data_IF_345506398786
#
_entry.id   IF_345506398786
#
_cell.length_a   1.000
_cell.length_b   1.000
_cell.length_c   1.000
_cell.angle_alpha   90.00
_cell.angle_beta   90.00
_cell.angle_gamma   90.00
#
_symmetry.space_group_name_H-M   'P 1'
#
loop_
_entity.id
_entity.type
_entity.pdbx_description
1 polymer ?
#
# COMPACT_ATOMS: atom_id res chain seq x y z
N UNK A 1 -15.90 -9.76 28.24
CA UNK A 1 -15.56 -9.04 27.04
C UNK A 1 -14.24 -9.72 26.39
N UNK A 2 -14.70 -10.61 25.08
CA UNK A 2 -13.77 -11.04 24.23
C UNK A 2 -13.49 -10.11 22.99
N UNK A 3 -12.22 -10.44 22.46
CA UNK A 3 -12.04 -9.62 21.48
C UNK A 3 -12.14 -10.62 20.29
N UNK A 4 -13.08 -9.82 19.45
CA UNK A 4 -13.06 -10.54 18.06
C UNK A 4 -12.02 -11.01 16.81
N UNK A 5 -11.24 -9.71 17.44
CA UNK A 5 -9.64 -9.87 16.30
C UNK A 5 -8.39 -10.81 17.61
N UNK A 6 -7.54 -11.32 16.69
CA UNK A 6 -6.20 -11.74 17.15
C UNK A 6 -5.34 -10.55 17.29
N UNK A 7 -5.20 -9.72 18.18
CA UNK A 7 -4.92 -8.03 18.10
C UNK A 7 -3.05 -8.22 18.21
N UNK A 8 -2.93 -9.63 18.94
CA UNK A 8 -1.00 -10.29 18.72
C UNK A 8 -0.39 -10.20 17.41
N UNK A 9 -1.33 -10.96 16.62
CA UNK A 9 -0.95 -10.95 15.36
C UNK A 9 -1.07 -9.54 14.59
N UNK A 10 -1.75 -8.83 14.80
CA UNK A 10 -1.84 -7.21 14.06
C UNK A 10 -0.70 -6.58 14.60
N UNK A 11 -0.60 -6.71 15.51
CA UNK A 11 0.42 -5.81 16.91
C UNK A 11 1.92 -6.12 15.95
N UNK A 12 2.02 -7.69 16.18
CA UNK A 12 3.13 -7.95 15.46
C UNK A 12 3.68 -7.85 14.13
N UNK A 13 2.71 -7.95 13.45
CA UNK A 13 2.57 -7.54 11.68
C UNK A 13 2.67 -5.95 11.60
N UNK A 14 2.38 -4.95 12.44
CA UNK A 14 2.89 -3.75 12.38
C UNK A 14 4.66 -3.02 12.87
N UNK A 15 4.50 -3.85 14.36
CA UNK A 15 6.03 -3.60 14.87
C UNK A 15 6.77 -3.82 13.51
N UNK A 16 6.99 -5.20 13.19
CA UNK A 16 7.57 -5.44 11.61
C UNK A 16 7.88 -4.81 11.04
N UNK A 17 7.01 -3.67 10.17
CA UNK A 17 6.74 -2.92 9.33
C UNK A 17 7.33 -1.79 9.55
N UNK A 18 6.69 -1.09 10.75
CA UNK A 18 7.10 0.09 11.44
C UNK A 18 8.16 0.39 12.35
N UNK A 19 8.43 -0.44 13.29
CA UNK A 19 9.27 -0.88 14.03
C UNK A 19 8.95 0.72 14.95
N UNK A 20 7.87 0.61 15.70
CA UNK A 20 7.44 1.53 16.66
C UNK A 20 8.39 1.60 17.69
N UNK A 21 8.51 2.63 18.48
CA UNK A 21 9.20 3.17 19.47
C UNK A 21 8.50 2.55 20.80
N UNK A 22 7.22 2.93 20.76
CA UNK A 22 6.13 2.35 21.94
C UNK A 22 4.53 1.59 21.73
N UNK A 23 4.08 1.02 22.48
CA UNK A 23 2.93 0.10 22.21
C UNK A 23 1.68 0.85 21.02
N UNK A 24 1.17 0.21 20.41
CA UNK A 24 -0.53 1.13 19.89
C UNK A 24 -1.16 0.88 20.62
N UNK A 25 -1.94 1.73 21.30
CA UNK A 25 -2.95 1.32 22.57
C UNK A 25 -4.14 1.53 21.96
N UNK A 26 -4.82 0.46 22.43
CA UNK A 26 -6.40 0.25 22.70
C UNK A 26 -6.81 1.29 23.06
N UNK A 27 -8.02 1.93 22.91
CA UNK A 27 -8.87 2.51 22.76
C UNK A 27 -10.07 2.95 22.99
N UNK A 28 -10.82 2.88 24.60
CA UNK A 28 -12.23 2.03 24.40
C UNK A 28 -13.08 3.12 25.25
N UNK A 29 -14.35 3.54 24.93
CA UNK A 29 -14.99 3.87 25.64
C UNK A 29 -16.41 2.91 26.25
N UNK A 30 -16.48 3.34 27.73
CA UNK A 30 -17.27 1.98 28.50
C UNK A 30 -18.52 3.02 28.79
N UNK A 31 -19.63 2.20 28.36
CA UNK A 31 -21.33 3.07 28.53
C UNK A 31 -21.46 2.94 30.08
N UNK A 32 -20.68 2.19 30.76
CA UNK A 32 -21.09 1.90 32.19
C UNK A 32 -19.53 1.68 32.96
N UNK A 33 -19.68 2.39 33.88
CA UNK A 33 -18.13 2.46 34.83
C UNK A 33 -18.07 0.92 35.20
N UNK A 34 -18.90 0.06 35.83
CA UNK A 34 -19.00 -1.17 36.23
C UNK A 34 -18.09 -1.98 35.31
N UNK A 35 -18.03 -1.38 33.64
CA UNK A 35 -17.30 -3.06 32.84
C UNK A 35 -15.75 -2.49 33.06
N UNK A 36 -15.26 -1.96 34.05
CA UNK A 36 -13.83 -1.27 34.07
C UNK A 36 -13.15 -2.93 34.68
N UNK A 37 -14.40 -3.30 36.23
CA UNK A 37 -13.90 -4.36 36.85
C UNK A 37 -13.78 -6.11 35.93
N UNK A 38 -14.30 -5.91 34.71
CA UNK A 38 -14.27 -7.22 33.83
C UNK A 38 -12.92 -7.01 33.06
N UNK A 39 -12.12 -6.16 32.73
CA UNK A 39 -10.96 -6.02 31.95
C UNK A 39 -9.54 -6.58 32.89
N UNK A 40 -8.86 -7.31 31.95
CA UNK A 40 -7.95 -7.95 32.69
C UNK A 40 -6.81 -6.91 33.07
N UNK A 41 -6.22 -7.22 33.99
CA UNK A 41 -5.24 -6.26 34.48
C UNK A 41 -5.35 -5.16 34.29
N UNK A 42 -6.63 -4.76 34.84
CA UNK A 42 -6.89 -3.30 34.99
C UNK A 42 -6.42 -2.65 36.06
N UNK A 43 -5.77 -1.37 36.00
CA UNK A 43 -5.35 -0.44 36.82
C UNK A 43 -6.07 1.06 36.89
N UNK A 44 -6.68 1.36 37.97
CA UNK A 44 -7.14 2.53 38.63
C UNK A 44 -5.84 3.64 38.88
N UNK A 45 -5.98 4.86 38.72
CA UNK A 45 -5.30 5.81 38.65
C UNK A 45 -5.66 6.42 40.31
N UNK A 46 -4.36 6.06 40.77
CA UNK A 46 -3.74 6.25 42.82
C UNK A 46 -4.39 7.75 43.05
N UNK A 47 -4.06 8.44 42.04
CA UNK A 47 -4.35 10.41 41.83
C UNK A 47 -4.57 10.57 40.85
N UNK A 48 -5.32 11.91 40.93
CA UNK A 48 -5.49 12.52 40.08
C UNK A 48 -4.85 12.60 38.60
N UNK A 49 -4.78 11.83 37.01
CA UNK A 49 -3.45 12.01 36.08
C UNK A 49 -4.59 12.83 35.14
N UNK A 50 -3.62 13.13 34.28
CA UNK A 50 -4.71 14.25 32.71
C UNK A 50 -4.65 12.37 31.79
N UNK A 51 -5.17 13.14 30.48
CA UNK A 51 -5.78 11.62 29.82
C UNK A 51 -4.31 11.12 28.83
N UNK A 52 -3.62 12.23 28.85
CA UNK A 52 -2.14 11.94 27.88
C UNK A 52 -1.28 11.27 29.06
N UNK A 53 -1.24 11.06 30.37
CA UNK A 53 -0.24 10.38 31.38
C UNK A 53 -1.15 9.09 31.38
N UNK A 54 -2.38 8.53 31.20
CA UNK A 54 -2.73 7.50 31.05
C UNK A 54 -2.42 6.73 29.71
N UNK A 55 -2.62 7.02 29.02
CA UNK A 55 -1.57 6.62 27.68
C UNK A 55 -0.46 6.67 27.49
N UNK A 56 0.47 7.37 27.89
CA UNK A 56 1.87 7.16 28.92
C UNK A 56 1.97 5.85 29.42
N UNK A 57 1.06 5.46 30.36
CA UNK A 57 1.18 4.34 30.86
C UNK A 57 1.42 3.16 30.24
N UNK A 58 0.58 3.44 29.32
CA UNK A 58 -0.28 2.28 28.02
C UNK A 58 1.35 2.39 27.21
N UNK A 59 1.09 3.06 26.35
CA UNK A 59 2.54 3.10 25.55
C UNK A 59 3.70 2.91 25.90
N UNK A 60 4.33 2.86 27.13
CA UNK A 60 5.16 2.83 27.17
C UNK A 60 6.00 2.38 28.66
N UNK A 61 4.69 1.82 29.47
CA UNK A 61 4.94 1.38 30.66
C UNK A 61 4.26 0.04 30.76
N UNK A 62 3.01 -0.63 29.50
CA UNK A 62 2.88 -1.96 28.93
C UNK A 62 1.44 -1.86 30.26
N UNK A 63 0.45 -0.96 30.49
CA UNK A 63 -0.14 -0.98 31.55
C UNK A 63 -1.64 -1.12 31.11
N UNK A 64 -2.53 -2.17 31.43
CA UNK A 64 -4.19 -1.71 30.97
C UNK A 64 -4.16 -0.81 32.21
N UNK A 65 -4.74 0.43 32.08
CA UNK A 65 -5.19 1.25 33.01
C UNK A 65 -7.22 1.72 32.40
N UNK A 66 -7.37 2.62 33.09
CA UNK A 66 -8.97 2.60 33.03
C UNK A 66 -9.40 4.01 33.90
N UNK A 67 -9.87 4.68 33.74
CA UNK A 67 -10.51 6.03 34.48
C UNK A 67 -12.15 6.17 33.92
N UNK A 68 -12.76 6.75 35.49
CA UNK A 68 -13.71 7.70 35.37
C UNK A 68 -13.53 9.24 35.73
N UNK A 69 -14.61 9.78 35.09
CA UNK A 69 -14.54 11.31 35.57
C UNK A 69 -13.71 12.47 36.47
N UNK A 70 -13.86 11.36 37.84
CA UNK A 70 -13.24 11.45 38.57
C UNK A 70 -11.62 11.76 38.90
N UNK A 71 -11.15 10.64 38.26
CA UNK A 71 -9.51 10.21 37.81
C UNK A 71 -9.12 11.64 37.67
N UNK A 72 -9.66 12.16 37.04
CA UNK A 72 -8.84 13.34 35.56
C UNK A 72 -8.98 15.12 36.77
N UNK A 73 -7.12 15.11 36.46
CA UNK A 73 -7.12 16.66 37.14
C UNK A 73 -7.61 17.72 36.90
N UNK A 74 -8.47 17.51 35.47
CA UNK A 74 -9.17 18.90 35.05
C UNK A 74 -10.76 18.10 34.42
N UNK A 75 -11.70 18.63 34.83
CA UNK A 75 -12.39 18.51 33.82
C UNK A 75 -12.48 18.85 32.38
N UNK A 76 -11.67 19.48 31.55
CA UNK A 76 -11.46 19.30 30.54
C UNK A 76 -10.94 18.14 29.70
N UNK A 77 -9.88 17.30 30.15
CA UNK A 77 -9.31 16.04 30.01
C UNK A 77 -10.68 15.08 29.18
N UNK A 78 -11.62 15.42 30.92
CA UNK A 78 -12.89 14.53 30.75
C UNK A 78 -14.17 14.91 29.58
N UNK A 79 -13.85 15.97 28.86
CA UNK A 79 -15.16 16.97 28.41
C UNK A 79 -14.69 16.57 26.74
N UNK A 80 -13.38 16.07 26.64
CA UNK A 80 -12.90 16.25 25.24
C UNK A 80 -13.21 14.70 24.83
N UNK A 81 -13.59 13.72 25.92
CA UNK A 81 -13.89 12.55 25.38
C UNK A 81 -15.27 12.49 26.00
N UNK A 82 -16.44 13.28 26.46
CA UNK A 82 -17.12 12.89 26.67
C UNK A 82 -18.00 12.45 27.84
N UNK A 83 -16.73 12.59 29.33
CA UNK A 83 -17.39 11.81 30.45
C UNK A 83 -17.74 12.74 31.69
N UNK A 84 -17.81 14.29 30.63
CA UNK A 84 -18.73 15.55 31.44
C UNK A 84 -18.50 16.63 30.45
N UNK A 85 -19.62 17.38 31.16
CA UNK A 85 -19.98 18.65 30.19
C UNK A 85 -18.34 19.53 30.32
N UNK A 86 -18.32 20.63 29.64
CA UNK A 86 -16.92 21.69 30.29
C UNK A 86 -17.74 22.97 30.68
N UNK A 87 -16.99 23.00 31.84
CA UNK A 87 -17.52 23.75 32.79
C UNK A 87 -18.07 25.60 32.17
N UNK A 88 -18.25 26.44 32.23
CA UNK A 88 -18.53 27.57 31.34
C UNK A 88 -17.15 28.24 31.75
N UNK A 89 -17.04 28.30 33.05
CA UNK A 89 -15.58 29.14 33.04
C UNK A 89 -14.56 29.15 32.05
N UNK A 90 -14.76 27.78 31.05
CA UNK A 90 -13.52 27.30 30.28
C UNK A 90 -14.35 28.25 29.09
N UNK A 91 -15.76 28.25 28.94
CA UNK A 91 -16.08 28.81 28.20
C UNK A 91 -16.13 30.21 27.86
N UNK A 92 -16.24 31.03 28.18
CA UNK A 92 -15.69 32.70 28.51
C UNK A 92 -14.81 32.93 27.99
N UNK A 93 -13.65 31.96 27.50
CA UNK A 93 -12.38 33.03 26.48
C UNK A 93 -11.13 33.16 27.76
N UNK A 94 -11.85 33.02 28.68
CA UNK A 94 -10.76 33.66 30.30
C UNK A 94 -9.97 32.78 30.32
N UNK A 95 -10.00 31.57 30.23
CA UNK A 95 -8.66 30.47 30.47
C UNK A 95 -7.61 30.49 29.15
N UNK A 96 -8.54 30.41 28.12
CA UNK A 96 -7.61 30.25 26.98
C UNK A 96 -6.66 31.47 26.79
N UNK A 97 -7.10 32.88 27.41
CA UNK A 97 -6.59 34.26 26.66
C UNK A 97 -5.39 34.56 27.94
N UNK A 98 -5.33 33.74 29.15
CA UNK A 98 -4.28 33.42 30.09
C UNK A 98 -2.64 33.20 29.51
N UNK A 99 -3.21 32.19 28.39
CA UNK A 99 -1.67 31.82 28.18
C UNK A 99 -1.92 31.72 26.64
N UNK A 100 -3.09 31.33 25.74
CA UNK A 100 -2.78 30.56 24.79
C UNK A 100 -3.05 31.72 23.44
N UNK A 101 -4.00 32.83 23.55
CA UNK A 101 -4.81 33.91 22.60
C UNK A 101 -5.06 35.40 23.64
N UNK A 102 -4.75 36.20 22.65
CA UNK A 102 -4.36 38.06 23.56
C UNK A 102 -5.91 38.44 23.74
N UNK A 103 -7.00 37.76 23.07
CA UNK A 103 -8.50 38.45 24.00
C UNK A 103 -9.33 37.12 24.45
N UNK A 104 -9.94 37.24 24.77
CA UNK A 104 -11.36 36.69 25.91
C UNK A 104 -12.27 36.24 24.64
N UNK A 105 -12.21 37.52 23.51
CA UNK A 105 -13.33 36.80 22.48
C UNK A 105 -12.37 35.54 21.52
N UNK A 106 -11.47 35.53 21.12
CA UNK A 106 -9.90 34.57 20.42
C UNK A 106 -10.42 33.22 21.53
N UNK A 107 -10.15 33.54 22.92
CA UNK A 107 -10.27 32.27 23.61
C UNK A 107 -11.70 31.53 23.35
N UNK A 108 -13.25 32.55 23.60
CA UNK A 108 -14.07 31.99 22.90
C UNK A 108 -13.94 30.58 21.79
N UNK A 109 -13.36 31.43 20.33
CA UNK A 109 -13.04 30.94 19.14
C UNK A 109 -12.48 29.90 19.75
N UNK A 110 -11.43 30.05 20.47
CA UNK A 110 -10.12 28.37 20.63
C UNK A 110 -11.22 27.45 21.12
N UNK A 111 -12.40 28.08 22.20
CA UNK A 111 -12.35 26.64 22.94
C UNK A 111 -13.65 26.09 22.29
N UNK A 112 -14.37 26.85 21.26
CA UNK A 112 -15.36 26.70 20.54
C UNK A 112 -15.37 25.75 19.31
N UNK A 113 -13.83 25.83 19.04
CA UNK A 113 -13.39 24.70 17.78
C UNK A 113 -13.01 23.47 18.05
N UNK A 114 -12.53 23.21 19.51
CA UNK A 114 -12.39 21.75 19.57
C UNK A 114 -13.37 21.21 19.69
N UNK A 115 -13.21 19.93 19.06
CA UNK A 115 -14.15 19.46 19.05
C UNK A 115 -14.32 18.01 20.29
N UNK A 116 -15.28 17.43 20.60
CA UNK A 116 -15.53 16.64 21.44
C UNK A 116 -16.86 16.08 21.84
N UNK A 117 -16.71 14.35 22.39
CA UNK A 117 -17.86 13.66 22.12
C UNK A 117 -18.93 13.82 23.00
N UNK A 118 -20.02 13.49 22.38
CA UNK A 118 -21.26 13.62 23.02
C UNK A 118 -21.32 13.08 24.64
N UNK A 119 -21.82 13.98 25.30
CA UNK A 119 -22.79 13.36 26.68
C UNK A 119 -23.26 12.38 26.83
N UNK A 120 -23.63 11.82 27.75
CA UNK A 120 -24.79 11.21 28.14
C UNK A 120 -24.41 9.55 27.30
N UNK A 121 -23.80 9.35 26.31
CA UNK A 121 -23.45 7.69 26.29
C UNK A 121 -22.08 7.09 27.21
N UNK A 122 -20.94 7.66 27.78
CA UNK A 122 -20.11 7.11 28.91
C UNK A 122 -19.77 7.56 29.46
N UNK A 123 -19.51 6.62 30.97
CA UNK A 123 -19.01 7.06 31.85
C UNK A 123 -17.41 6.72 32.37
N UNK A 124 -16.95 5.63 31.38
CA UNK A 124 -16.21 5.61 31.71
C UNK A 124 -14.77 5.36 30.29
N UNK A 125 -13.31 5.45 30.29
CA UNK A 125 -12.89 5.09 29.41
C UNK A 125 -11.38 4.23 29.69
N UNK A 126 -11.25 2.83 29.12
CA UNK A 126 -10.26 1.91 29.00
C UNK A 126 -9.12 1.84 28.25
N UNK A 127 -8.17 1.97 28.40
CA UNK A 127 -6.83 1.75 27.58
C UNK A 127 -6.13 0.41 28.38
N UNK A 128 -5.31 -0.16 26.73
CA UNK A 128 -4.19 -1.19 27.12
C UNK A 128 -3.86 -1.11 25.86
N UNK A 129 -2.24 -2.25 25.90
CA UNK A 129 -1.23 -2.21 25.08
C UNK A 129 -2.06 -3.70 24.45
N UNK A 130 -2.26 -3.66 22.83
CA UNK A 130 -3.14 -4.36 21.84
C UNK A 130 -2.78 -5.92 21.96
N UNK A 131 -1.06 -6.27 21.83
CA UNK A 131 -0.75 -7.93 22.29
C UNK A 131 -0.96 -8.19 23.04
N UNK A 132 -1.62 -8.33 24.46
CA UNK A 132 -2.41 -8.84 25.03
C UNK A 132 -4.12 -9.36 25.01
N UNK A 133 -4.13 -8.73 23.93
CA UNK A 133 -5.90 -8.98 23.68
C UNK A 133 -7.02 -8.44 25.06
N UNK A 134 -6.53 -6.98 25.19
CA UNK A 134 -7.34 -6.82 26.64
C UNK A 134 -8.89 -6.91 26.01
N UNK A 135 -9.33 -6.38 25.34
CA UNK A 135 -11.02 -5.93 25.23
C UNK A 135 -10.58 -5.83 23.37
N UNK A 136 -11.75 -5.70 23.01
CA UNK A 136 -11.92 -5.19 21.46
C UNK A 136 -11.79 -3.77 21.48
N UNK A 137 -10.69 -2.69 21.33
CA UNK A 137 -10.67 -1.52 21.16
C UNK A 137 -12.36 -0.65 20.12
N UNK A 138 -12.84 0.81 20.15
CA UNK A 138 -13.15 1.60 19.53
C UNK A 138 -11.98 1.93 18.45
N UNK A 139 -10.93 2.69 19.17
CA UNK A 139 -9.88 3.24 18.07
C UNK A 139 -8.46 2.86 18.88
N UNK A 140 -7.69 2.44 18.01
CA UNK A 140 -5.96 2.56 18.18
C UNK A 140 -5.06 3.55 17.97
N UNK A 141 -4.70 4.06 18.87
CA UNK A 141 -3.59 5.15 19.14
C UNK A 141 -2.24 4.58 18.66
N UNK A 142 -1.72 5.74 17.66
CA UNK A 142 -0.41 5.18 17.14
C UNK A 142 0.39 6.21 17.14
N UNK A 143 1.59 6.29 18.34
CA UNK A 143 2.52 7.52 18.10
C UNK A 143 4.03 6.98 17.10
N UNK A 144 3.73 7.74 16.25
CA UNK A 144 5.36 7.57 15.34
C UNK A 144 5.64 9.00 15.00
N UNK A 145 6.92 8.98 13.69
CA UNK A 145 7.79 9.84 13.85
C UNK A 145 7.66 9.94 12.17
N UNK A 146 7.41 11.07 11.52
CA UNK A 146 7.04 11.61 9.94
C UNK A 146 6.99 10.76 9.41
N UNK A 147 8.23 9.65 9.06
CA UNK A 147 8.47 9.18 8.19
C UNK A 147 7.65 7.78 8.76
N UNK A 148 6.98 7.27 9.61
CA UNK A 148 6.35 6.02 9.40
C UNK A 148 4.78 6.64 9.92
N UNK A 149 4.44 7.86 9.71
CA UNK A 149 2.86 8.41 9.44
C UNK A 149 3.00 8.83 8.18
N UNK A 150 3.85 8.96 7.26
CA UNK A 150 3.82 8.83 5.39
C UNK A 150 3.83 7.68 5.15
N UNK A 151 4.52 6.55 5.64
CA UNK A 151 3.93 5.56 5.35
C UNK A 151 2.53 4.58 5.94
N UNK A 152 2.04 4.66 6.90
CA UNK A 152 1.05 4.65 7.04
C UNK A 152 -0.48 5.21 6.47
N UNK A 153 -0.50 6.72 6.26
CA UNK A 153 -1.34 7.14 5.68
C UNK A 153 -0.88 6.52 4.14
N UNK A 154 0.17 6.44 3.45
CA UNK A 154 -0.27 5.92 1.94
C UNK A 154 -0.50 4.79 2.00
N UNK A 155 -0.14 3.67 3.27
CA UNK A 155 -1.18 1.79 3.20
C UNK A 155 -2.25 2.49 3.35
N UNK A 156 -3.13 3.47 4.42
CA UNK A 156 -4.70 3.49 4.42
C UNK A 156 -4.94 4.17 3.07
N UNK A 157 -4.45 4.51 2.07
CA UNK A 157 -4.89 5.17 1.24
C UNK A 157 -4.64 4.57 0.04
N UNK A 158 -4.04 3.46 0.19
CA UNK A 158 -3.66 2.00 -0.92
C UNK A 158 -4.50 1.71 -1.72
N UNK A 159 -5.97 1.54 -1.38
CA UNK A 159 -7.20 0.81 -1.51
C UNK A 159 -8.35 2.23 -1.09
N UNK A 160 -9.29 2.67 -2.21
CA UNK A 160 -10.01 3.51 -1.33
C UNK A 160 -9.42 4.83 -1.28
N UNK A 161 -8.28 5.73 -2.34
CA UNK A 161 -8.01 6.74 -2.29
C UNK A 161 -8.88 7.86 -1.82
N UNK A 162 -8.26 8.17 -0.90
CA UNK A 162 -8.70 9.51 0.01
C UNK A 162 -7.92 10.44 0.46
N UNK A 163 -7.65 11.80 0.43
CA UNK A 163 -7.03 12.45 0.69
C UNK A 163 -7.39 12.97 1.99
N UNK A 164 -6.31 12.60 3.00
CA UNK A 164 -6.56 12.57 4.32
C UNK A 164 -6.42 14.16 4.93
N UNK A 165 -7.21 14.42 5.61
CA UNK A 165 -7.38 15.90 6.41
C UNK A 165 -6.75 16.36 7.96
N UNK A 166 -5.33 16.70 7.75
CA UNK A 166 -4.76 17.16 8.61
C UNK A 166 -5.24 18.37 9.65
N UNK A 167 -5.92 18.19 11.06
CA UNK A 167 -6.73 18.93 11.76
C UNK A 167 -5.70 19.37 13.14
N UNK A 168 -5.53 21.29 13.21
CA UNK A 168 -4.72 21.23 14.76
C UNK A 168 -5.08 22.32 15.20
N UNK A 169 -5.74 21.98 16.40
CA UNK A 169 -6.16 23.46 17.25
C UNK A 169 -4.55 24.09 17.60
N UNK A 170 -4.11 23.14 18.21
CA UNK A 170 -2.64 23.99 18.83
C UNK A 170 -2.34 23.49 19.85
N UNK A 171 -3.57 23.19 20.82
CA UNK A 171 -3.39 22.36 22.03
C UNK A 171 -4.92 21.51 21.87
N UNK A 172 -4.76 20.45 22.86
CA UNK A 172 -5.91 19.38 22.93
C UNK A 172 -5.73 18.20 21.58
N UNK A 173 -4.43 17.66 21.56
CA UNK A 173 -4.36 16.75 20.60
C UNK A 173 -5.44 15.72 20.94
N UNK A 174 -5.47 15.41 22.12
CA UNK A 174 -6.26 14.34 22.11
C UNK A 174 -7.74 14.60 21.42
N UNK A 175 -8.61 15.99 21.68
CA UNK A 175 -9.12 16.13 20.75
C UNK A 175 -9.50 15.81 19.25
N UNK A 176 -8.05 16.41 18.81
CA UNK A 176 -8.03 16.24 16.81
C UNK A 176 -7.95 14.55 16.79
N UNK A 177 -7.06 14.23 17.55
CA UNK A 177 -6.85 12.52 17.34
C UNK A 177 -8.05 11.85 17.55
N UNK A 178 -8.54 11.94 18.83
CA UNK A 178 -9.64 10.68 19.66
C UNK A 178 -10.96 11.73 18.85
N UNK A 179 -11.38 12.85 19.46
CA UNK A 179 -12.66 12.75 19.05
C UNK A 179 -12.96 13.11 17.92
N UNK A 180 -12.27 13.14 17.08
CA UNK A 180 -12.05 13.54 15.67
C UNK A 180 -12.53 12.10 14.70
N UNK A 181 -11.94 11.23 15.10
CA UNK A 181 -12.03 9.96 15.08
C UNK A 181 -12.94 9.27 15.14
N UNK A 182 -13.41 9.53 16.33
CA UNK A 182 -14.86 9.07 16.96
C UNK A 182 -16.16 9.80 16.30
N UNK A 183 -15.91 11.04 15.55
CA UNK A 183 -17.29 11.60 15.00
C UNK A 183 -17.13 11.64 13.65
N UNK A 184 -15.96 11.25 12.93
CA UNK A 184 -16.09 10.97 11.55
C UNK A 184 -15.96 9.40 11.14
N UNK A 185 -15.70 8.23 11.84
CA UNK A 185 -15.10 7.16 11.82
C UNK A 185 -14.33 6.68 10.88
N UNK A 186 -12.87 7.96 10.80
CA UNK A 186 -12.20 8.18 9.85
C UNK A 186 -10.59 7.87 10.71
N UNK A 187 -9.89 7.91 9.79
CA UNK A 187 -8.26 7.94 10.75
C UNK A 187 -8.21 10.10 11.17
N UNK A 188 -7.38 10.05 12.23
CA UNK A 188 -7.39 11.16 12.29
C UNK A 188 -5.41 11.66 13.16
N UNK A 189 -4.89 12.85 12.26
CA UNK A 189 -3.69 12.33 12.64
C UNK A 189 -3.40 13.99 12.68
N UNK A 190 -2.64 14.35 14.17
CA UNK A 190 -2.03 15.94 14.63
C UNK A 190 -0.93 15.57 15.19
N UNK A 191 0.02 16.78 15.61
CA UNK A 191 0.72 17.16 16.56
C UNK A 191 0.18 17.60 17.94
N UNK A 192 1.28 16.12 18.75
CA UNK A 192 0.96 16.16 20.08
C UNK A 192 1.25 17.73 20.67
N UNK A 193 0.40 18.15 21.33
CA UNK A 193 0.57 19.68 22.05
C UNK A 193 1.34 19.56 22.84
N UNK A 194 1.56 20.72 23.60
CA UNK A 194 2.49 20.95 24.80
C UNK A 194 2.18 20.31 26.26
N UNK A 195 0.96 19.74 26.13
CA UNK A 195 0.72 19.12 27.33
C UNK A 195 0.85 17.61 26.92
N UNK A 196 0.85 17.23 26.13
CA UNK A 196 1.21 15.60 25.66
C UNK A 196 2.95 15.47 25.81
N UNK A 197 3.65 16.50 25.27
CA UNK A 197 4.80 16.39 25.26
C UNK A 197 5.25 16.65 27.22
N UNK A 198 4.80 17.64 28.23
CA UNK A 198 4.74 17.95 29.20
C UNK A 198 4.73 17.09 30.22
N UNK A 199 3.59 16.63 29.90
CA UNK A 199 2.91 15.23 30.79
C UNK A 199 2.79 14.12 30.37
N UNK A 200 2.69 13.99 29.16
CA UNK A 200 2.59 12.61 28.62
C UNK A 200 3.96 11.92 27.95
N UNK A 201 4.70 12.68 28.00
CA UNK A 201 6.33 12.07 27.56
C UNK A 201 6.18 11.88 25.67
N UNK A 202 5.45 12.78 25.14
CA UNK A 202 5.34 12.36 23.59
C UNK A 202 6.57 13.13 23.14
N UNK A 203 7.64 12.93 22.62
CA UNK A 203 8.82 12.96 21.90
C UNK A 203 8.69 13.85 20.64
N UNK A 204 9.90 14.57 20.69
CA UNK A 204 10.00 16.02 19.87
C UNK A 204 9.48 15.42 18.15
N UNK A 205 9.99 14.21 17.79
CA UNK A 205 9.70 13.67 16.39
C UNK A 205 8.11 13.54 16.41
N UNK A 206 7.78 12.96 17.84
CA UNK A 206 6.35 12.21 17.89
C UNK A 206 4.97 12.59 17.05
N UNK A 207 4.40 12.61 16.04
CA UNK A 207 3.33 12.36 15.64
C UNK A 207 2.08 11.49 16.54
N UNK A 208 0.52 11.67 16.10
CA UNK A 208 0.03 10.86 17.22
C UNK A 208 -1.52 10.68 15.85
N UNK A 209 -1.56 9.27 15.62
CA UNK A 209 -2.56 8.49 15.07
C UNK A 209 -3.55 8.50 15.36
N UNK A 210 -5.02 8.49 15.36
CA UNK A 210 -6.42 7.60 16.11
C UNK A 210 -6.89 6.94 14.85
N UNK A 211 -6.94 5.74 14.69
CA UNK A 211 -7.38 4.87 13.69
C UNK A 211 -8.36 4.01 14.08
N UNK A 212 -9.96 3.77 13.67
CA UNK A 212 -11.14 2.89 13.68
C UNK A 212 -10.68 1.85 14.16
N UNK A 213 -10.51 0.86 15.23
CA UNK A 213 -9.83 -0.37 15.15
C UNK A 213 -10.47 -1.11 14.06
N UNK A 214 -11.47 -1.20 13.06
CA UNK A 214 -11.57 -1.71 12.30
C UNK A 214 -10.64 -1.42 11.01
N UNK A 215 -10.10 -0.88 10.82
CA UNK A 215 -9.11 -0.43 9.93
C UNK A 215 -7.29 -0.54 9.86
N UNK A 216 -7.56 -1.30 11.10
CA UNK A 216 -6.07 -1.57 11.54
C UNK A 216 -5.69 -2.95 10.15
N UNK A 217 -6.25 -4.32 9.85
CA UNK A 217 -5.79 -4.78 8.86
C UNK A 217 -6.10 -4.34 7.87
N UNK A 218 -6.78 -3.27 6.88
CA UNK A 218 -6.73 -2.34 5.57
C UNK A 218 -5.24 -1.60 5.51
N UNK A 219 -4.86 -0.85 7.22
CA UNK A 219 -3.88 -0.34 7.19
C UNK A 219 -2.07 -1.64 7.11
N UNK A 220 -2.11 -2.61 7.54
CA UNK A 220 -1.41 -3.35 7.37
C UNK A 220 -1.17 -4.08 5.90
N UNK A 221 -2.42 -4.78 5.40
CA UNK A 221 -2.53 -5.08 4.22
C UNK A 221 -1.64 -4.09 2.76
N UNK A 222 -2.02 -2.46 3.12
CA UNK A 222 -1.93 -1.72 2.51
C UNK A 222 -0.03 -1.35 2.62
N UNK A 223 0.27 -1.65 4.00
CA UNK A 223 2.21 -1.19 4.25
C UNK A 223 2.74 -2.63 3.70
N UNK A 224 2.38 -3.73 3.51
CA UNK A 224 2.89 -4.86 3.08
C UNK A 224 2.82 -4.67 1.43
N UNK A 225 2.17 -4.39 1.07
CA UNK A 225 1.89 -4.04 -0.51
C UNK A 225 2.93 -3.05 -0.95
N UNK A 226 3.01 -1.96 0.13
CA UNK A 226 4.61 -0.80 -0.27
C UNK A 226 5.85 -1.26 0.37
N UNK A 227 5.96 -2.36 1.12
CA UNK A 227 6.93 -2.47 1.73
C UNK A 227 7.61 -3.82 0.23
N UNK A 228 6.42 -4.60 -0.08
CA UNK A 228 6.78 -5.16 -1.11
C UNK A 228 7.68 -4.24 -2.84
N UNK A 229 6.98 -3.45 -2.82
CA UNK A 229 7.37 -2.42 -3.70
C UNK A 229 8.83 -1.29 -3.35
N UNK A 230 9.25 -1.55 -2.37
CA UNK A 230 10.10 -1.22 -1.50
C UNK A 230 10.02 0.62 -1.22
N UNK A 231 8.65 0.99 -0.98
CA UNK A 231 8.49 1.99 0.23
C UNK A 231 8.43 1.06 1.51
N UNK A 232 9.44 1.27 2.23
CA UNK A 232 9.45 0.70 3.70
C UNK A 232 10.46 1.53 4.79
N UNK A 233 9.85 1.41 6.29
CA UNK A 233 10.81 1.80 6.83
C UNK A 233 11.64 0.58 7.32
N UNK A 234 13.38 1.00 7.92
CA UNK A 234 13.56 2.38 7.48
C UNK A 234 13.86 3.24 6.41
N UNK A 235 13.35 4.35 6.39
CA UNK A 235 13.93 4.93 5.17
C UNK A 235 15.71 5.18 4.70
N UNK A 236 15.79 4.30 3.94
CA UNK A 236 17.30 4.16 3.32
C UNK A 236 17.57 5.36 2.43
N UNK A 237 18.20 6.09 2.85
CA UNK A 237 18.67 7.13 2.15
C UNK A 237 19.86 7.10 1.55
N UNK A 238 19.61 8.17 -0.42
CA UNK A 238 20.61 7.83 -1.24
C UNK A 238 21.70 8.85 -0.98
N UNK A 239 21.61 9.75 -0.35
CA UNK A 239 22.62 10.64 -0.50
C UNK A 239 22.72 11.72 -1.32
N UNK A 240 23.02 13.28 -0.45
CA UNK A 240 22.21 14.47 -1.57
C UNK A 240 22.98 14.32 -2.63
N UNK A 241 24.30 13.67 -2.79
CA UNK A 241 25.15 14.30 -4.04
C UNK A 241 25.22 13.50 -5.02
N UNK A 242 24.43 11.48 -4.84
CA UNK A 242 24.39 10.97 -5.87
C UNK A 242 23.66 11.05 -6.73
N UNK A 243 24.70 10.86 -8.30
CA UNK A 243 23.06 10.69 -8.91
C UNK A 243 22.30 9.73 -8.93
N UNK A 244 20.94 9.78 -8.98
CA UNK A 244 19.52 9.24 -8.48
C UNK A 244 18.87 8.73 -9.86
N UNK A 245 19.75 9.17 -11.11
CA UNK A 245 18.92 8.67 -12.57
C UNK A 245 18.70 7.24 -12.80
N UNK A 246 19.47 6.86 -12.07
CA UNK A 246 20.00 5.02 -12.13
C UNK A 246 19.06 4.17 -10.94
N UNK A 247 18.91 4.97 -9.79
CA UNK A 247 17.93 4.50 -8.39
C UNK A 247 16.65 5.32 -8.64
N UNK A 248 15.92 5.67 -9.43
CA UNK A 248 14.61 6.47 -9.67
C UNK A 248 14.37 5.32 -10.84
N UNK A 249 12.52 4.73 -10.30
CA UNK A 249 12.30 3.60 -10.85
C UNK A 249 12.05 4.56 -12.32
N UNK A 250 11.75 3.82 -13.13
CA UNK A 250 11.87 4.30 -15.08
C UNK A 250 10.48 4.75 -15.08
N UNK A 251 9.74 5.17 -14.28
CA UNK A 251 8.68 5.59 -14.48
C UNK A 251 8.66 6.75 -13.86
N UNK A 252 9.70 7.56 -13.26
CA UNK A 252 9.77 8.92 -12.25
C UNK A 252 10.96 9.24 -13.20
N UNK A 253 12.12 8.51 -13.98
CA UNK A 253 13.16 8.84 -14.54
C UNK A 253 13.49 9.10 -16.33
N UNK A 254 12.31 8.21 -16.51
CA UNK A 254 12.26 7.83 -18.03
C UNK A 254 11.51 8.64 -19.00
N UNK A 255 10.74 9.90 -18.98
CA UNK A 255 9.91 10.60 -19.93
C UNK A 255 10.47 10.67 -21.26
N UNK A 256 11.88 11.06 -21.69
CA UNK A 256 12.16 10.77 -23.18
C UNK A 256 11.59 9.14 -23.42
N UNK A 257 12.31 8.32 -22.63
CA UNK A 257 12.45 6.90 -23.27
C UNK A 257 10.49 6.65 -23.23
N UNK A 258 9.62 7.20 -22.56
CA UNK A 258 8.42 7.19 -23.05
C UNK A 258 8.32 8.30 -24.11
N UNK A 259 8.58 8.96 -24.38
CA UNK A 259 8.01 9.83 -26.13
C UNK A 259 8.50 8.55 -26.93
N UNK A 260 9.62 7.81 -26.81
CA UNK A 260 10.26 7.16 -27.57
C UNK A 260 9.31 5.88 -28.17
N UNK A 261 8.86 5.58 -26.67
CA UNK A 261 7.43 3.85 -27.05
C UNK A 261 7.07 4.34 -27.20
N UNK A 262 5.88 5.17 -26.83
CA UNK A 262 4.54 5.72 -27.09
C UNK A 262 4.64 6.80 -28.28
N UNK A 263 5.87 7.11 -28.75
CA UNK A 263 5.81 7.98 -29.92
C UNK A 263 5.16 9.78 -29.78
N UNK A 264 5.10 10.10 -30.97
CA UNK A 264 4.95 11.31 -31.68
C UNK A 264 3.79 11.09 -32.70
N UNK A 265 3.71 9.81 -33.12
CA UNK A 265 2.91 9.30 -34.03
C UNK A 265 1.59 9.15 -33.68
N UNK A 266 0.86 8.57 -34.59
CA UNK A 266 -0.49 7.66 -34.01
C UNK A 266 -0.83 6.34 -33.31
N UNK A 267 0.63 5.69 -33.36
CA UNK A 267 0.41 4.17 -32.74
C UNK A 267 -0.11 4.26 -31.49
N UNK A 268 -0.76 3.12 -31.37
CA UNK A 268 -1.48 2.83 -29.44
C UNK A 268 -0.68 1.31 -29.52
N UNK A 269 -0.15 1.78 -28.50
CA UNK A 269 0.48 0.67 -27.21
C UNK A 269 -0.50 -0.23 -26.36
N UNK A 270 -0.68 -1.07 -27.00
CA UNK A 270 -1.57 -2.60 -25.98
C UNK A 270 -0.80 -3.35 -25.12
N UNK A 271 -0.74 -3.20 -23.94
CA UNK A 271 -0.02 -3.90 -22.49
C UNK A 271 -0.48 -5.51 -22.78
N UNK A 272 0.08 -6.47 -23.22
CA UNK A 272 -1.01 -7.79 -23.01
C UNK A 272 -0.89 -8.54 -21.79
N UNK A 273 -1.47 -8.80 -20.62
CA UNK A 273 -1.17 -9.56 -19.89
C UNK A 273 -1.93 -10.38 -19.40
N UNK A 274 -1.75 -11.45 -18.20
CA UNK A 274 -2.52 -12.33 -17.53
C UNK A 274 -1.49 -13.47 -16.72
N UNK A 275 -2.49 -14.10 -15.93
CA UNK A 275 -2.01 -15.29 -15.09
C UNK A 275 -1.78 -16.69 -15.99
N UNK A 276 -0.97 -17.43 -15.28
CA UNK A 276 -0.53 -18.50 -16.01
C UNK A 276 -2.45 -19.50 -16.12
N UNK A 277 -2.02 -19.76 -17.36
CA UNK A 277 -3.55 -20.59 -17.90
C UNK A 277 -4.64 -19.79 -17.99
N UNK A 278 -4.69 -18.83 -18.15
CA UNK A 278 -5.65 -18.04 -18.63
C UNK A 278 -5.77 -17.90 -19.73
N UNK A 279 -4.92 -18.51 -21.08
CA UNK A 279 -5.47 -18.53 -22.33
C UNK A 279 -5.49 -17.08 -22.90
N UNK A 280 -4.20 -16.41 -22.17
CA UNK A 280 -3.48 -14.78 -22.94
C UNK A 280 -3.20 -15.42 -24.88
N UNK A 281 -2.32 -16.20 -25.13
CA UNK A 281 -2.30 -16.86 -26.54
C UNK A 281 -3.44 -16.60 -27.44
N UNK A 282 -4.52 -17.26 -26.64
CA UNK A 282 -5.50 -17.44 -27.33
C UNK A 282 -5.98 -15.91 -27.89
N UNK A 283 -6.16 -14.71 -26.65
CA UNK A 283 -6.45 -13.57 -26.79
C UNK A 283 -5.46 -12.79 -27.92
N UNK A 284 -4.01 -12.92 -27.48
CA UNK A 284 -2.97 -12.59 -28.49
C UNK A 284 -3.09 -13.06 -30.18
N UNK A 285 -3.68 -13.90 -30.20
CA UNK A 285 -3.82 -14.43 -31.83
C UNK A 285 -5.61 -13.81 -32.49
N UNK A 286 -5.97 -13.79 -31.75
CA UNK A 286 -7.08 -13.18 -32.25
C UNK A 286 -6.91 -11.86 -32.32
N UNK A 287 -6.44 -10.70 -31.83
CA UNK A 287 -5.86 -9.52 -32.08
C UNK A 287 -5.10 -9.32 -33.24
N UNK A 288 -4.12 -10.31 -33.13
CA UNK A 288 -3.08 -10.78 -34.52
C UNK A 288 -4.10 -10.58 -35.53
N UNK A 289 -4.64 -11.65 -35.49
CA UNK A 289 -6.04 -11.65 -36.87
C UNK A 289 -6.53 -10.45 -37.30
N UNK A 290 -7.14 -9.77 -36.06
CA UNK A 290 -7.55 -8.87 -36.58
C UNK A 290 -6.79 -7.20 -36.87
N UNK A 291 -5.70 -7.29 -36.88
CA UNK A 291 -4.29 -6.64 -37.57
C UNK A 291 -3.54 -5.72 -36.59
N UNK A 292 -3.42 -6.46 -34.95
CA UNK A 292 -3.06 -6.01 -34.47
C UNK A 292 -1.07 -7.06 -33.96
N UNK A 293 -0.08 -6.35 -34.26
CA UNK A 293 1.40 -6.19 -34.50
C UNK A 293 1.39 -7.07 -33.16
N UNK A 294 2.16 -8.57 -32.79
CA UNK A 294 2.83 -8.51 -31.95
C UNK A 294 4.29 -8.65 -31.53
N UNK A 295 4.53 -8.11 -30.33
CA UNK A 295 6.02 -7.46 -29.60
C UNK A 295 5.56 -8.93 -28.41
N UNK A 296 6.48 -10.09 -28.22
CA UNK A 296 6.44 -10.62 -27.41
C UNK A 296 8.02 -10.87 -26.66
N UNK A 297 7.65 -10.06 -25.15
CA UNK A 297 8.30 -10.08 -23.93
C UNK A 297 9.30 -11.35 -23.86
N UNK A 298 8.98 -12.44 -23.81
CA UNK A 298 9.46 -13.53 -23.60
C UNK A 298 9.93 -14.35 -24.77
N UNK A 299 9.89 -14.14 -25.98
CA UNK A 299 10.83 -14.27 -27.37
C UNK A 299 11.95 -12.93 -26.74
N UNK A 300 11.92 -11.82 -26.54
CA UNK A 300 13.19 -11.07 -26.79
C UNK A 300 13.75 -11.41 -25.72
N UNK A 301 13.42 -11.64 -24.68
CA UNK A 301 14.30 -12.18 -23.23
C UNK A 301 14.77 -13.45 -23.67
N UNK A 302 14.39 -14.05 -24.63
CA UNK A 302 15.41 -15.53 -25.07
C UNK A 302 16.28 -14.84 -26.49
N UNK A 303 16.08 -14.00 -27.36
CA UNK A 303 16.59 -13.43 -28.20
C UNK A 303 17.72 -12.70 -27.43
N UNK A 304 18.07 -11.56 -26.66
CA UNK A 304 18.48 -10.66 -26.28
C UNK A 304 20.08 -11.93 -25.73
N UNK A 305 19.67 -12.89 -25.05
CA UNK A 305 20.73 -14.05 -24.40
C UNK A 305 21.14 -15.22 -25.11
N UNK A 306 20.91 -15.35 -26.35
CA UNK A 306 21.94 -16.16 -27.33
C UNK A 306 22.81 -16.15 -27.32
N UNK A 307 23.46 -17.04 -27.78
CA UNK A 307 25.14 -17.14 -28.09
C UNK A 307 26.05 -16.22 -28.53
N UNK A 308 26.93 -15.76 -28.19
CA UNK A 308 27.79 -14.28 -28.61
C UNK A 308 27.23 -13.30 -28.54
N UNK A 309 25.99 -12.91 -28.42
CA UNK A 309 25.37 -11.81 -27.83
C UNK A 309 25.77 -10.60 -26.36
N UNK A 310 25.96 -9.39 -26.54
CA UNK A 310 26.42 -8.80 -25.78
C UNK A 310 26.04 -9.34 -24.11
N UNK A 311 24.48 -9.25 -23.99
CA UNK A 311 23.94 -9.99 -22.65
C UNK A 311 24.64 -11.30 -22.29
N UNK A 312 24.74 -12.48 -23.30
CA UNK A 312 25.09 -13.67 -22.94
C UNK A 312 26.63 -13.55 -22.89
N UNK A 313 27.54 -12.61 -23.06
CA UNK A 313 28.86 -12.30 -22.75
C UNK A 313 29.25 -12.17 -21.44
N UNK A 314 28.29 -11.11 -20.70
CA UNK A 314 28.12 -10.53 -19.68
C UNK A 314 27.81 -11.76 -18.09
N UNK A 315 27.01 -12.64 -18.77
CA UNK A 315 26.40 -13.74 -17.99
C UNK A 315 27.45 -14.76 -17.91
N UNK A 316 27.98 -15.24 -19.20
CA UNK A 316 28.68 -15.93 -18.93
C UNK A 316 30.21 -15.15 -18.11
N UNK A 317 30.74 -14.20 -18.69
CA UNK A 317 31.45 -13.62 -18.08
C UNK A 317 31.64 -13.64 -16.22
N UNK A 318 30.18 -13.28 -15.63
CA UNK A 318 30.03 -12.95 -13.92
C UNK A 318 29.82 -14.77 -13.53
N UNK A 319 28.66 -15.66 -13.93
CA UNK A 319 28.64 -16.45 -13.62
C UNK A 319 29.53 -17.95 -13.96
N UNK A 320 30.31 -17.65 -14.97
CA UNK A 320 30.70 -18.68 -15.52
C UNK A 320 30.54 -19.45 -16.00
N UNK A 321 30.92 -20.71 -17.12
CA UNK A 321 30.63 -21.15 -18.02
C UNK A 321 29.43 -22.38 -17.77
N UNK A 322 29.94 -22.56 -16.31
CA UNK A 322 28.43 -23.62 -15.66
C UNK A 322 27.42 -23.67 -16.05
N UNK A 323 26.84 -21.96 -16.34
CA UNK A 323 25.58 -21.62 -16.48
C UNK A 323 25.08 -22.15 -18.49
N UNK A 324 25.92 -22.79 -18.75
CA UNK A 324 25.57 -23.13 -20.25
C UNK A 324 25.33 -24.28 -20.76
N UNK A 325 24.48 -24.66 -21.24
CA UNK A 325 24.47 -26.18 -21.97
C UNK A 325 25.53 -26.65 -22.84
N UNK A 326 25.56 -27.91 -23.61
CA UNK A 326 26.93 -28.16 -24.57
C UNK A 326 26.53 -27.24 -25.98
N UNK A 327 25.53 -26.79 -26.09
CA UNK A 327 25.12 -26.33 -27.27
C UNK A 327 25.60 -24.53 -27.15
N UNK A 328 26.25 -23.80 -25.71
CA UNK A 328 26.41 -22.61 -25.86
C UNK A 328 24.82 -22.30 -25.22
N UNK A 329 23.93 -22.68 -25.06
CA UNK A 329 22.60 -22.02 -24.79
C UNK A 329 22.89 -22.00 -22.96
N UNK A 330 22.15 -20.81 -22.49
CA UNK A 330 22.17 -21.18 -21.32
C UNK A 330 21.03 -21.71 -21.04
N UNK A 331 21.54 -22.56 -19.92
CA UNK A 331 20.95 -23.73 -18.90
C UNK A 331 19.93 -22.41 -17.72
N UNK A 332 18.94 -22.23 -18.53
CA UNK A 332 18.05 -21.33 -17.43
C UNK A 332 17.46 -22.44 -16.06
N UNK A 333 17.59 -23.18 -16.52
CA UNK A 333 16.96 -23.90 -14.76
C UNK A 333 18.29 -23.77 -13.81
N UNK A 334 19.48 -24.03 -14.56
CA UNK A 334 20.59 -23.89 -13.24
C UNK A 334 20.68 -22.33 -13.25
N UNK A 335 20.73 -21.86 -14.06
CA UNK A 335 20.86 -19.88 -13.97
C UNK A 335 19.73 -19.55 -12.89
N UNK A 336 18.57 -19.96 -13.06
CA UNK A 336 17.59 -19.47 -12.15
C UNK A 336 18.09 -19.98 -10.61
N UNK A 337 18.52 -21.26 -10.46
CA UNK A 337 18.68 -21.89 -9.34
C UNK A 337 19.45 -21.10 -8.66
N UNK A 338 20.62 -20.60 -9.11
CA UNK A 338 21.71 -19.65 -9.36
C UNK A 338 21.02 -18.36 -8.04
N UNK A 339 20.44 -17.69 -9.05
CA UNK A 339 19.78 -16.39 -8.72
C UNK A 339 18.39 -16.03 -7.76
N UNK A 340 17.63 -16.95 -7.54
CA UNK A 340 16.81 -17.37 -6.98
C UNK A 340 17.14 -17.41 -5.50
N UNK A 341 18.61 -18.05 -4.93
CA UNK A 341 19.00 -17.99 -3.99
C UNK A 341 19.81 -16.75 -3.84
N UNK A 342 20.27 -15.60 -3.82
CA UNK A 342 20.78 -14.47 -3.98
C UNK A 342 20.10 -13.24 -5.14
N UNK A 343 19.52 -12.53 -4.22
CA UNK A 343 19.38 -11.72 -4.33
C UNK A 343 20.49 -10.46 -4.97
N UNK A 344 21.63 -10.41 -5.11
CA UNK A 344 22.55 -9.23 -5.44
C UNK A 344 22.78 -10.15 -6.95
N UNK A 345 22.75 -11.21 -7.56
CA UNK A 345 23.29 -11.67 -8.55
C UNK A 345 21.71 -11.69 -8.95
N UNK A 346 20.54 -11.94 -8.74
CA UNK A 346 19.49 -11.79 -9.26
C UNK A 346 19.65 -9.93 -10.28
N UNK A 347 19.80 -9.13 -9.24
CA UNK A 347 19.96 -7.62 -9.74
C UNK A 347 21.21 -7.97 -10.81
N UNK A 348 22.22 -8.35 -10.78
CA UNK A 348 23.06 -8.44 -11.46
C UNK A 348 22.73 -9.17 -12.85
N UNK A 349 22.17 -10.23 -12.88
CA UNK A 349 21.27 -11.17 -14.31
C UNK A 349 20.54 -9.56 -14.64
N UNK A 350 19.50 -8.74 -13.87
CA UNK A 350 18.76 -8.34 -14.36
C UNK A 350 19.27 -7.20 -14.93
N UNK A 351 20.11 -6.38 -14.59
CA UNK A 351 21.01 -5.31 -14.91
C UNK A 351 21.72 -5.70 -16.23
N UNK A 352 21.97 -7.03 -16.80
CA UNK A 352 22.69 -7.37 -17.94
C UNK A 352 21.93 -7.72 -19.02
N UNK A 353 20.49 -7.92 -18.55
CA UNK A 353 19.64 -8.70 -19.43
C UNK A 353 18.36 -7.18 -19.68
N UNK A 354 17.77 -6.61 -18.86
CA UNK A 354 17.09 -5.33 -18.98
C UNK A 354 16.95 -4.48 -19.74
N UNK A 355 18.12 -3.85 -20.41
CA UNK A 355 18.84 -2.57 -20.89
C UNK A 355 18.55 -3.25 -22.57
N UNK A 356 18.87 -4.46 -22.41
CA UNK A 356 18.94 -5.09 -23.77
C UNK A 356 17.44 -5.73 -24.71
N UNK A 357 16.74 -6.06 -23.61
CA UNK A 357 15.27 -6.80 -23.78
C UNK A 357 14.52 -5.17 -24.08
N UNK A 358 15.28 -4.13 -23.52
CA UNK A 358 14.75 -2.71 -23.92
C UNK A 358 14.90 -2.49 -25.27
N UNK A 359 16.08 -2.74 -25.89
CA UNK A 359 16.40 -2.10 -26.61
C UNK A 359 16.06 -2.83 -27.94
N UNK A 360 15.81 -4.05 -27.90
CA UNK A 360 15.58 -4.68 -29.01
C UNK A 360 13.61 -4.76 -28.75
N UNK A 361 12.74 -4.24 -27.94
CA UNK A 361 11.76 -4.17 -27.65
C UNK A 361 11.54 -2.66 -28.83
N UNK A 362 12.71 -1.71 -28.61
CA UNK A 362 12.24 -0.33 -29.42
C UNK A 362 12.65 -0.50 -30.84
N UNK A 363 13.35 -1.30 -31.28
CA UNK A 363 14.08 -1.40 -32.57
C UNK A 363 12.52 -2.29 -33.26
N UNK A 364 12.25 -3.57 -32.45
CA UNK A 364 10.95 -3.50 -33.22
C UNK A 364 9.72 -2.92 -33.04
N UNK A 365 9.30 -2.41 -32.23
CA UNK A 365 8.44 -1.19 -32.04
C UNK A 365 8.97 0.34 -33.34
N UNK A 366 10.21 0.26 -33.57
CA UNK A 366 10.43 0.97 -34.51
C UNK A 366 9.82 0.70 -36.25
N UNK A 367 10.42 -0.05 -35.96
CA UNK A 367 10.20 -1.09 -37.42
C UNK A 367 8.68 -1.14 -37.96
N UNK A 368 7.82 -1.81 -36.71
CA UNK A 368 6.74 -1.92 -37.33
C UNK A 368 5.76 -0.28 -37.01
N UNK A 369 6.05 0.66 -36.91
CA UNK A 369 5.63 2.08 -36.75
C UNK A 369 6.33 2.69 -38.16
N UNK A 370 7.16 2.55 -38.54
CA UNK A 370 7.93 3.00 -39.56
C UNK A 370 7.23 2.50 -41.20
N UNK A 371 6.89 0.85 -40.83
CA UNK A 371 5.29 0.54 -41.84
C UNK A 371 4.06 1.16 -41.93
N UNK A 372 3.66 1.39 -40.58
CA UNK A 372 2.40 1.56 -40.17
C UNK A 372 2.55 2.97 -39.14
N UNK A 373 2.37 3.71 -39.25
CA UNK A 373 2.30 5.18 -38.35
C UNK A 373 1.22 4.91 -37.67
N UNK A 374 0.25 4.72 -37.89
CA UNK A 374 -1.42 4.17 -37.31
C UNK A 374 -1.14 2.94 -37.06
N UNK A 375 -0.54 2.24 -36.53
CA UNK A 375 -0.31 0.91 -35.88
C UNK A 375 -1.34 0.91 -34.68
N UNK A 376 -1.72 -0.54 -34.48
CA UNK A 376 -2.28 -0.47 -32.96
C UNK A 376 -1.62 -2.09 -32.39
N UNK A 377 -0.39 -1.71 -31.97
CA UNK A 377 0.28 -2.85 -31.36
C UNK A 377 0.15 -3.18 -29.84
N UNK A 378 -0.21 -4.49 -30.24
CA UNK A 378 -0.43 -5.44 -28.73
C UNK A 378 1.33 -5.71 -28.26
N UNK A 379 1.83 -5.53 -26.93
CA UNK A 379 2.85 -5.89 -26.42
C UNK A 379 2.86 -7.51 -25.15
N UNK A 380 3.05 -8.15 -25.06
CA UNK A 380 2.74 -9.14 -24.65
C UNK A 380 3.80 -9.46 -23.26
N UNK A 381 3.25 -9.73 -22.29
CA UNK A 381 3.98 -9.68 -21.11
C UNK A 381 3.50 -10.16 -20.03
N UNK A 382 3.92 -11.16 -19.57
CA UNK A 382 3.41 -11.88 -18.58
C UNK A 382 3.28 -11.29 -17.07
N UNK A 383 4.16 -10.95 -17.09
CA UNK A 383 4.42 -10.13 -15.39
C UNK A 383 4.73 -8.78 -15.66
N UNK A 384 3.80 -8.08 -16.58
CA UNK A 384 3.17 -6.61 -16.96
C UNK A 384 3.18 -5.90 -15.27
N UNK A 385 2.44 -6.00 -14.63
CA UNK A 385 1.87 -6.10 -13.42
C UNK A 385 2.79 -6.11 -12.18
N UNK A 386 3.59 -7.08 -12.47
CA UNK A 386 4.70 -7.27 -11.09
C UNK A 386 6.02 -6.27 -11.63
N UNK A 387 6.10 -6.58 -12.46
CA UNK A 387 7.26 -5.42 -12.84
C UNK A 387 7.06 -4.07 -12.83
N UNK A 388 5.21 -3.82 -12.52
CA UNK A 388 5.29 -2.60 -12.91
C UNK A 388 5.67 -1.81 -14.02
N UNK A 389 5.54 -2.33 -15.07
CA UNK A 389 5.64 -1.99 -16.65
C UNK A 389 4.04 -1.41 -17.11
N UNK A 390 3.40 -0.91 -16.41
CA UNK A 390 2.18 -0.41 -16.69
C UNK A 390 2.59 1.06 -17.55
N UNK A 391 3.36 1.76 -17.65
CA UNK A 391 3.85 3.09 -17.58
C UNK A 391 3.89 3.00 -18.91
N UNK A 392 4.40 2.01 -19.59
CA UNK A 392 5.48 1.80 -21.28
C UNK A 392 3.96 2.23 -22.01
N UNK A 393 2.57 1.75 -22.10
CA UNK A 393 1.66 1.25 -22.84
C UNK A 393 0.58 2.53 -22.38
N UNK A 394 0.13 2.48 -23.65
CA UNK A 394 -0.82 3.43 -23.54
C UNK A 394 -2.39 3.21 -22.75
N UNK A 395 -2.67 1.54 -22.87
CA UNK A 395 -3.87 0.84 -22.61
C UNK A 395 -3.26 -0.17 -22.03
N UNK A 396 -3.92 -0.87 -20.77
CA UNK A 396 -3.37 -2.48 -20.40
C UNK A 396 -4.72 -3.14 -20.48
N UNK A 397 -4.58 -4.73 -21.33
CA UNK A 397 -5.00 -5.37 -21.14
C UNK A 397 -4.58 -6.67 -20.29
N UNK A 398 -5.78 -6.94 -19.33
CA UNK A 398 -5.93 -8.65 -18.89
C UNK A 398 -6.78 -9.71 -19.24
N UNK A 399 -5.79 -10.99 -19.36
CA UNK A 399 -6.86 -11.82 -19.85
C UNK A 399 -7.07 -12.60 -18.88
N UNK A 400 -8.28 -12.50 -18.37
CA UNK A 400 -8.92 -13.06 -16.69
C UNK A 400 -9.71 -14.65 -16.99
N UNK A 401 -9.16 -15.42 -16.19
CA UNK A 401 -10.21 -16.68 -15.42
C UNK A 401 -9.86 -16.53 -14.34
N UNK A 402 -10.57 -16.97 -13.38
CA UNK A 402 -10.97 -16.96 -12.02
C UNK A 402 -9.75 -18.45 -11.69
N UNK A 403 -9.43 -18.29 -10.54
CA UNK A 403 -8.10 -19.03 -9.87
C UNK A 403 -8.35 -20.52 -9.86
N UNK A 404 -9.49 -20.82 -9.68
CA UNK A 404 -9.95 -22.34 -9.45
C UNK A 404 -10.08 -23.04 -11.23
N UNK A 405 -10.46 -22.13 -11.89
CA UNK A 405 -10.50 -22.44 -13.92
C UNK A 405 -8.87 -22.82 -13.95
N UNK A 406 -8.38 -21.70 -13.36
CA UNK A 406 -6.47 -21.75 -13.72
C UNK A 406 -6.02 -23.10 -13.67
N UNK A 407 -5.95 -23.36 -11.99
CA UNK A 407 -5.46 -24.68 -11.18
C UNK A 407 -6.27 -25.79 -12.20
N UNK A 408 -7.13 -25.95 -12.70
CA UNK A 408 -7.66 -27.18 -13.40
C UNK A 408 -7.12 -27.29 -14.85
N UNK A 409 -6.66 -26.19 -15.58
CA UNK A 409 -6.02 -25.96 -16.86
C UNK A 409 -4.22 -26.12 -17.11
N UNK A 410 -4.37 -26.24 -15.90
CA UNK A 410 -2.86 -26.18 -15.38
C UNK A 410 -2.38 -27.41 -15.38
N UNK A 411 -3.44 -28.39 -14.56
CA UNK A 411 -3.15 -29.78 -13.78
C UNK A 411 -3.20 -30.64 -15.45
N UNK A 412 -4.49 -30.15 -16.23
CA UNK A 412 -4.71 -30.73 -17.58
C UNK A 412 -3.64 -30.54 -19.03
N UNK A 413 -3.32 -29.15 -18.92
CA UNK A 413 -2.34 -29.25 -19.72
C UNK A 413 -0.61 -29.71 -18.98
N UNK A 414 -0.14 -29.44 -17.89
CA UNK A 414 1.14 -30.03 -17.53
C UNK A 414 1.32 -31.43 -16.79
N UNK A 415 -0.07 -31.96 -16.44
CA UNK A 415 -0.02 -32.90 -15.61
C UNK A 415 0.67 -33.04 -14.27
N UNK A 416 0.30 -32.07 -13.90
CA UNK A 416 0.64 -31.84 -12.57
C UNK A 416 -0.22 -32.12 -11.42
N UNK A 417 0.02 -32.18 -10.13
CA UNK A 417 -1.23 -31.93 -8.71
C UNK A 417 -1.44 -30.72 -8.76
N UNK A 418 -2.76 -30.71 -8.01
CA UNK A 418 -3.27 -29.25 -7.75
C UNK A 418 -2.61 -28.60 -7.24
N UNK A 419 -1.98 -29.18 -6.10
CA UNK A 419 -1.32 -28.13 -4.98
C UNK A 419 -0.21 -27.55 -5.94
N UNK A 420 0.65 -28.75 -6.76
CA UNK A 420 1.63 -28.00 -7.46
C UNK A 420 1.39 -26.94 -8.07
N UNK A 421 -0.04 -27.15 -9.01
CA UNK A 421 -0.47 -25.78 -9.36
C UNK A 421 -0.57 -24.25 -8.79
N UNK A 422 -1.20 -24.58 -7.88
CA UNK A 422 -2.12 -23.52 -6.93
C UNK A 422 -0.79 -23.10 -6.26
N UNK A 423 0.81 -23.64 -5.74
CA UNK A 423 1.84 -23.03 -5.79
C UNK A 423 2.11 -22.44 -6.80
N UNK A 424 2.42 -22.71 -8.31
CA UNK A 424 2.42 -21.79 -9.26
C UNK A 424 2.10 -20.34 -9.07
N UNK A 425 1.02 -20.78 -9.20
CA UNK A 425 0.00 -19.52 -8.81
C UNK A 425 0.28 -18.49 -7.87
N UNK A 426 1.11 -19.18 -6.95
CA UNK A 426 1.48 -18.01 -5.82
C UNK A 426 2.20 -17.51 -5.95
N UNK A 427 3.31 -17.79 -7.05
CA UNK A 427 4.28 -16.75 -7.44
C UNK A 427 4.17 -16.35 -8.25
N UNK A 428 2.92 -15.58 -8.85
CA UNK A 428 2.59 -14.30 -9.86
C UNK A 428 1.56 -13.70 -8.79
N UNK A 429 1.22 -12.11 -8.88
CA UNK A 429 -0.05 -11.58 -8.35
C UNK A 429 -1.30 -12.47 -8.87
N UNK A 430 -2.36 -12.02 -7.88
CA UNK A 430 -3.28 -12.99 -8.15
C UNK A 430 -3.97 -11.95 -9.10
N UNK A 431 -4.97 -12.95 -10.25
CA UNK A 431 -6.03 -12.81 -11.08
C UNK A 431 -6.78 -11.61 -10.80
N UNK A 432 -7.22 -11.48 -9.94
CA UNK A 432 -7.92 -10.66 -9.27
C UNK A 432 -7.88 -9.09 -9.04
N UNK A 433 -6.27 -9.37 -8.06
CA UNK A 433 -5.78 -8.05 -7.56
C UNK A 433 -4.69 -7.33 -9.59
N UNK A 434 -4.67 -8.00 -10.39
CA UNK A 434 -3.99 -7.89 -11.79
C UNK A 434 -5.66 -7.06 -12.64
N UNK A 435 -6.98 -7.41 -11.97
CA UNK A 435 -7.41 -6.31 -12.72
C UNK A 435 -7.90 -5.06 -12.58
N UNK A 436 -7.80 -4.60 -11.16
CA UNK A 436 -7.51 -3.44 -10.38
C UNK A 436 -6.10 -2.50 -11.34
N UNK A 437 -5.31 -3.09 -12.26
CA UNK A 437 -4.18 -2.21 -13.10
C UNK A 437 -4.59 -2.39 -14.75
N UNK A 438 -5.64 -2.79 -14.76
CA UNK A 438 -6.25 -2.79 -16.31
C UNK A 438 -7.10 -2.00 -16.94
N UNK A 439 -6.86 -1.46 -18.44
CA UNK A 439 -8.05 -0.45 -18.77
C UNK A 439 -9.06 -1.45 -19.61
N UNK A 440 -8.58 -2.62 -20.02
CA UNK A 440 -9.48 -3.63 -20.56
C UNK A 440 -9.34 -4.79 -19.86
N UNK A 441 -10.68 -5.99 -20.00
CA UNK A 441 -10.37 -7.16 -19.02
C UNK A 441 -11.17 -7.98 -19.80
N UNK A 442 -10.45 -8.81 -20.45
CA UNK A 442 -11.10 -10.07 -21.61
C UNK A 442 -11.61 -11.36 -20.70
N UNK A 443 -12.92 -11.48 -20.52
CA UNK A 443 -13.14 -12.86 -19.61
C UNK A 443 -12.56 -14.14 -20.12
N UNK A 444 -11.96 -15.47 -20.08
CA UNK A 444 -11.64 -16.66 -21.39
C UNK A 444 -11.89 -17.49 -20.47
N UNK A 445 -13.23 -17.25 -19.35
CA UNK A 445 -13.23 -18.49 -18.88
C UNK A 445 -14.97 -19.28 -19.52
N UNK A 446 -15.35 -18.73 -20.61
CA UNK A 446 -16.59 -19.42 -21.38
C UNK A 446 -16.03 -19.82 -22.89
N UNK A 447 -16.80 -19.77 -23.51
CA UNK A 447 -17.14 -19.94 -24.83
C UNK A 447 -15.57 -19.82 -25.94
N UNK A 448 -14.76 -20.49 -26.81
CA UNK A 448 -14.13 -19.36 -27.80
C UNK A 448 -14.93 -18.08 -28.55
N UNK A 449 -15.91 -18.64 -28.67
CA UNK A 449 -16.43 -17.57 -29.57
C UNK A 449 -16.89 -16.49 -28.67
N UNK A 450 -17.67 -16.61 -27.68
CA UNK A 450 -18.04 -15.55 -26.64
C UNK A 450 -16.56 -14.47 -26.20
N UNK A 451 -15.09 -15.41 -26.19
CA UNK A 451 -14.11 -14.97 -26.31
C UNK A 451 -13.97 -13.68 -27.19
N UNK A 452 -13.94 -14.47 -28.20
CA UNK A 452 -14.04 -13.37 -29.76
C UNK A 452 -14.60 -12.69 -29.98
N UNK A 453 -15.83 -12.36 -29.47
CA UNK A 453 -16.63 -11.74 -29.61
C UNK A 453 -16.15 -9.90 -28.75
N UNK A 454 -15.65 -10.81 -27.41
CA UNK A 454 -14.78 -9.28 -26.61
C UNK A 454 -14.10 -8.72 -27.54
N UNK A 455 -12.71 -9.93 -27.80
CA UNK A 455 -12.05 -9.48 -28.60
C UNK A 455 -12.60 -8.31 -29.52
N UNK A 456 -13.20 -8.68 -30.32
CA UNK A 456 -13.92 -8.02 -31.87
C UNK A 456 -14.42 -6.26 -31.20
N UNK A 457 -15.40 -6.68 -30.09
CA UNK A 457 -15.60 -5.35 -29.36
C UNK A 457 -14.47 -4.60 -28.63
N UNK A 458 -13.42 -4.98 -28.14
CA UNK A 458 -11.94 -4.13 -27.70
C UNK A 458 -11.50 -3.93 -28.54
N UNK A 459 -11.48 -4.44 -30.07
CA UNK A 459 -10.54 -3.61 -31.43
C UNK A 459 -11.54 -2.60 -32.10
N UNK A 460 -12.66 -2.41 -32.10
CA UNK A 460 -13.38 -1.30 -32.35
C UNK A 460 -12.84 -0.31 -31.22
N UNK A 461 -13.12 -0.16 -29.60
CA UNK A 461 -12.35 0.29 -28.85
C UNK A 461 -11.69 1.35 -29.57
N UNK A 462 -10.35 0.00 -29.64
CA UNK A 462 -8.98 0.88 -29.64
C UNK A 462 -8.51 1.51 -30.70
N UNK A 463 -9.12 1.22 -32.04
CA UNK A 463 -9.52 1.87 -32.95
C UNK A 463 -10.14 3.14 -32.57
N UNK A 464 -11.46 3.69 -32.19
CA UNK A 464 -11.82 4.58 -31.48
C UNK A 464 -11.36 5.50 -31.13
N UNK A 465 -9.90 4.49 -29.96
CA UNK A 465 -9.45 6.04 -28.57
C UNK A 465 -7.60 6.45 -30.10
N UNK A 466 -7.85 5.28 -30.95
CA UNK A 466 -6.71 5.95 -31.92
C UNK A 466 -7.22 7.01 -32.27
N UNK A 467 -8.27 7.09 -33.13
CA UNK A 467 -8.87 8.09 -33.95
C UNK A 467 -8.74 9.69 -33.30
N UNK A 468 -9.47 9.47 -31.95
CA UNK A 468 -9.33 10.49 -30.97
C UNK A 468 -7.83 10.90 -30.96
N UNK A 469 -7.34 9.99 -30.42
CA UNK A 469 -5.73 10.52 -30.05
C UNK A 469 -5.02 11.31 -31.28
N UNK A 470 -5.40 11.28 -32.65
CA UNK A 470 -4.89 11.64 -33.86
C UNK A 470 -5.54 13.28 -33.84
N UNK A 471 -6.81 13.59 -33.10
CA UNK A 471 -7.58 14.96 -33.30
C UNK A 471 -6.74 15.48 -31.98
#
# INVERSE_FOLDING_TARGET
MESQHDWEKLVRRMERLMRLKSFPVGFKMLGKKEQLEQIPFMRRPQRKMTLCQLITLVRNFDWTVGAETDDFVSPMCASIIGLTDTPEIYKDGSFRSIVWVKTKEDGMKYEASIPRLSLGRYEAVAMAPLVYNPFEPDIVLVYANPAQMMLLINSLQFEDYEVMEFYCVGESSCSDAIARCYMTGKPSLTIPCYGERRYGHAQDEDLVMALPAQMMEKALKGMEVLYRRGIRYPISYAGAEQDLTTAFPMSYGGIEQMETIRGKDNRLLLGVTGGIATGKTTVVNMLKELGAPVIDFDILARQVVEPDKPAWQEIVAYFGEQVLQEDRHLDRKKLSDIVFRDMEKRKKLEGFTHPRIHGEFVAQLSEIVEKDPDAIVQVDVPLLIENNLQYLFHKTLVVYVPEQKQIERLVERDGISQEEAADRLKAQLAIDEKVGYADFVIYNDKSLQETRAQVEKLWKTLKKIQKEKAK
#
